data_IF_548763346841
#
_entry.id   IF_548763346841
#
_cell.length_a   1.000
_cell.length_b   1.000
_cell.length_c   1.000
_cell.angle_alpha   90.00
_cell.angle_beta   90.00
_cell.angle_gamma   90.00
#
_symmetry.space_group_name_H-M   'P 1'
#
loop_
_entity.id
_entity.type
_entity.pdbx_description
1 polymer ?
#
# COMPACT_ATOMS: atom_id res chain seq x y z
N UNK A 1 -43.00 21.17 -51.94
CA UNK A 1 -43.24 20.59 -50.90
C UNK A 1 -42.11 19.43 -50.79
N UNK A 2 -41.19 19.22 -51.96
CA UNK A 2 -39.43 18.60 -51.90
C UNK A 2 -38.91 19.01 -50.67
N UNK A 3 -38.77 20.79 -50.79
CA UNK A 3 -37.87 21.15 -50.10
C UNK A 3 -38.03 21.23 -48.70
N UNK A 4 -39.44 20.88 -48.26
CA UNK A 4 -39.74 20.98 -46.94
C UNK A 4 -39.17 19.39 -46.34
N UNK A 5 -39.41 18.57 -46.84
CA UNK A 5 -39.00 17.02 -46.51
C UNK A 5 -37.28 16.88 -46.01
N UNK A 6 -36.71 17.70 -47.33
CA UNK A 6 -35.27 17.83 -47.04
C UNK A 6 -34.89 17.74 -46.08
N UNK A 7 -35.58 19.18 -46.00
CA UNK A 7 -34.97 20.27 -44.35
C UNK A 7 -35.42 19.14 -43.02
N UNK A 8 -36.43 18.39 -43.22
CA UNK A 8 -36.94 18.00 -41.90
C UNK A 8 -35.61 16.64 -41.80
N UNK A 9 -35.59 15.51 -43.05
CA UNK A 9 -34.23 15.12 -43.04
C UNK A 9 -33.26 15.00 -42.32
N UNK A 10 -32.30 16.26 -42.97
CA UNK A 10 -31.49 16.87 -42.37
C UNK A 10 -31.44 17.19 -40.95
N UNK A 11 -32.61 17.93 -40.48
CA UNK A 11 -32.84 18.18 -38.80
C UNK A 11 -32.65 16.60 -38.20
N UNK A 12 -33.50 15.95 -38.84
CA UNK A 12 -33.48 14.44 -38.30
C UNK A 12 -31.78 13.83 -37.85
N UNK A 13 -31.25 14.00 -39.13
CA UNK A 13 -29.68 13.25 -39.09
C UNK A 13 -29.01 14.30 -38.04
N UNK A 14 -28.87 15.47 -38.20
CA UNK A 14 -28.30 16.47 -37.41
C UNK A 14 -28.73 15.80 -35.57
N UNK A 15 -29.99 16.07 -35.56
CA UNK A 15 -30.39 15.68 -33.99
C UNK A 15 -29.62 14.00 -33.65
N UNK A 16 -29.42 12.66 -34.73
CA UNK A 16 -28.69 11.86 -34.24
C UNK A 16 -27.37 12.08 -33.78
N UNK A 17 -26.97 13.31 -35.52
CA UNK A 17 -25.41 13.17 -34.64
C UNK A 17 -25.35 13.32 -33.22
N UNK A 18 -25.90 14.19 -33.02
CA UNK A 18 -25.76 15.04 -31.79
C UNK A 18 -25.81 14.14 -30.49
N UNK A 19 -27.12 13.38 -30.61
CA UNK A 19 -27.32 12.45 -29.76
C UNK A 19 -26.08 11.11 -29.62
N UNK A 20 -26.04 10.51 -30.80
CA UNK A 20 -24.46 9.53 -30.88
C UNK A 20 -23.10 10.43 -30.11
N UNK A 21 -22.63 11.99 -30.03
CA UNK A 21 -21.80 12.41 -29.60
C UNK A 21 -21.87 12.47 -28.45
N UNK A 22 -22.63 12.69 -27.40
CA UNK A 22 -23.15 12.68 -26.33
C UNK A 22 -23.11 11.30 -25.22
N UNK A 23 -23.24 10.00 -26.23
CA UNK A 23 -22.54 8.78 -25.28
C UNK A 23 -21.31 8.27 -25.47
N UNK A 24 -20.58 9.26 -26.06
CA UNK A 24 -19.18 8.99 -26.01
C UNK A 24 -18.65 9.41 -24.63
N UNK A 25 -19.17 9.78 -23.74
CA UNK A 25 -18.66 9.81 -22.38
C UNK A 25 -18.19 8.59 -22.09
N UNK A 26 -17.01 8.41 -22.24
CA UNK A 26 -16.47 7.27 -22.60
C UNK A 26 -16.48 7.30 -20.38
N UNK A 27 -16.86 6.52 -19.88
CA UNK A 27 -16.80 6.11 -18.65
C UNK A 27 -15.40 6.25 -18.10
N UNK A 28 -15.01 7.08 -17.69
CA UNK A 28 -13.85 7.58 -17.04
C UNK A 28 -14.01 6.50 -15.78
N UNK A 29 -13.78 4.97 -16.01
CA UNK A 29 -13.46 4.12 -15.67
C UNK A 29 -12.21 4.27 -14.70
N UNK A 30 -12.17 4.77 -13.38
CA UNK A 30 -11.62 5.22 -12.13
C UNK A 30 -10.51 3.66 -12.32
N UNK A 31 -9.09 3.97 -12.67
CA UNK A 31 -8.38 3.58 -13.38
C UNK A 31 -7.36 1.95 -11.48
N UNK A 32 -7.76 1.11 -11.50
CA UNK A 32 -6.99 0.45 -10.28
C UNK A 32 -6.23 1.14 -9.88
N UNK A 33 -5.68 1.94 -8.96
CA UNK A 33 -4.84 2.56 -7.93
C UNK A 33 -3.75 2.08 -7.18
N UNK A 34 -2.86 1.63 -7.46
CA UNK A 34 -1.89 0.84 -6.68
C UNK A 34 -0.73 1.65 -5.83
N UNK A 35 -0.77 1.93 -4.82
CA UNK A 35 0.13 3.09 -4.07
C UNK A 35 1.21 1.65 -3.79
N UNK A 36 2.81 1.80 -4.23
CA UNK A 36 3.97 0.88 -3.38
C UNK A 36 4.53 1.97 -2.49
N UNK A 37 4.52 1.84 -0.83
CA UNK A 37 5.70 3.05 -0.12
C UNK A 37 6.89 1.83 0.00
N UNK A 38 8.39 2.34 -0.10
CA UNK A 38 9.08 2.18 0.07
C UNK A 38 9.52 2.39 1.35
N UNK A 39 9.36 1.96 2.41
CA UNK A 39 9.77 1.80 3.90
C UNK A 39 11.14 2.19 3.98
N UNK A 40 11.21 3.49 5.03
CA UNK A 40 12.47 4.18 5.73
C UNK A 40 12.72 4.97 4.52
N UNK A 41 13.69 5.85 4.16
CA UNK A 41 14.27 7.08 3.41
C UNK A 41 15.08 8.14 4.48
N UNK A 42 15.61 8.86 3.83
CA UNK A 42 16.71 9.96 4.31
C UNK A 42 17.38 9.35 5.59
N UNK A 43 17.35 10.15 6.74
CA UNK A 43 17.55 10.10 7.80
C UNK A 43 16.84 8.71 8.47
N UNK A 44 16.34 8.30 8.39
CA UNK A 44 15.65 6.65 8.64
C UNK A 44 16.29 5.51 7.77
N UNK A 45 17.80 4.88 8.47
CA UNK A 45 18.03 3.84 7.28
C UNK A 45 17.20 2.74 7.41
N UNK A 46 16.87 2.50 8.30
CA UNK A 46 15.79 1.02 8.66
C UNK A 46 17.20 0.43 9.12
N UNK A 47 17.14 -1.04 9.00
CA UNK A 47 17.89 -1.89 9.33
C UNK A 47 19.25 -1.75 8.57
N UNK A 48 20.66 -1.98 9.38
CA UNK A 48 22.00 -1.72 8.61
C UNK A 48 22.36 -3.36 8.37
N UNK A 49 22.34 -4.08 7.22
CA UNK A 49 22.85 -4.65 6.57
C UNK A 49 24.66 -4.93 6.67
N UNK A 50 25.02 -5.67 6.25
CA UNK A 50 26.74 -6.03 6.18
C UNK A 50 27.57 -5.22 4.39
N UNK A 51 26.33 -4.57 4.02
CA UNK A 51 26.46 -4.02 2.52
C UNK A 51 25.84 -2.77 2.16
N UNK A 52 24.74 -2.96 2.92
CA UNK A 52 23.63 -1.71 2.05
C UNK A 52 22.48 -1.73 3.40
N UNK A 53 22.25 -0.47 3.59
CA UNK A 53 20.92 -0.25 4.50
C UNK A 53 19.69 -0.82 3.51
N UNK A 54 18.29 -1.31 4.72
CA UNK A 54 17.17 -1.44 4.44
C UNK A 54 16.40 -0.45 3.59
N UNK A 55 16.58 0.84 3.97
CA UNK A 55 15.72 1.75 2.98
C UNK A 55 16.11 1.96 1.15
N UNK A 56 17.33 1.17 1.24
CA UNK A 56 18.49 1.39 -0.31
C UNK A 56 17.69 0.15 -1.09
N UNK A 57 17.37 -1.01 -0.12
CA UNK A 57 17.10 -2.38 -0.75
C UNK A 57 15.18 -2.01 -0.92
N UNK A 58 14.74 -1.78 0.05
CA UNK A 58 13.19 -0.92 -0.01
C UNK A 58 12.87 -0.47 -1.40
N UNK A 59 13.88 0.72 -1.44
CA UNK A 59 13.57 1.75 -2.91
C UNK A 59 13.65 0.85 -4.14
N UNK A 60 15.03 -0.01 -4.37
CA UNK A 60 15.22 -0.50 -5.31
C UNK A 60 14.31 -1.24 -5.39
N UNK A 61 13.55 -2.45 -4.79
CA UNK A 61 12.40 -3.29 -5.10
C UNK A 61 11.03 -2.79 -5.46
N UNK A 62 10.53 -1.68 -4.66
CA UNK A 62 9.12 -1.36 -4.70
C UNK A 62 9.46 -0.02 -6.11
N UNK A 63 10.63 0.22 -6.46
CA UNK A 63 10.49 1.01 -7.73
C UNK A 63 10.28 -0.21 -9.35
N UNK A 64 11.21 -1.31 -9.06
CA UNK A 64 11.40 -2.96 -9.96
C UNK A 64 9.94 -3.42 -9.98
N UNK A 65 9.16 -3.27 -8.56
CA UNK A 65 7.47 -3.91 -8.89
C UNK A 65 6.77 -2.77 -9.64
N UNK A 66 6.93 -1.66 -9.38
CA UNK A 66 5.62 -0.46 -9.90
C UNK A 66 5.91 -0.13 -11.60
N UNK A 67 7.44 -0.06 -11.71
CA UNK A 67 7.84 -0.29 -13.06
C UNK A 67 7.31 -2.05 -13.94
N UNK A 68 7.41 -3.07 -13.55
CA UNK A 68 6.60 -3.95 -13.62
C UNK A 68 4.86 -3.53 -13.85
N UNK A 69 4.66 -3.35 -12.80
CA UNK A 69 2.92 -3.34 -12.96
C UNK A 69 2.60 -2.35 -14.26
N UNK A 70 3.36 -1.33 -13.70
CA UNK A 70 3.10 0.18 -15.22
C UNK A 70 3.51 -0.97 -16.71
N UNK A 71 4.46 -1.58 -16.92
CA UNK A 71 4.63 -2.49 -17.88
C UNK A 71 3.61 -3.64 -18.30
N UNK A 72 3.27 -4.14 -17.45
CA UNK A 72 2.22 -5.37 -18.10
C UNK A 72 0.61 -5.40 -17.54
N UNK A 73 0.67 -4.02 -17.15
CA UNK A 73 -0.77 -3.78 -16.11
C UNK A 73 -1.61 -2.56 -16.68
N UNK A 74 -1.65 -1.88 -17.93
CA UNK A 74 -1.61 -0.49 -18.23
C UNK A 74 -2.81 -0.19 -17.82
N UNK A 75 -4.25 -0.67 -17.23
CA UNK A 75 -5.06 -0.09 -16.87
C UNK A 75 -4.76 0.11 -15.15
N UNK A 76 -3.79 0.05 -14.93
CA UNK A 76 -3.04 0.19 -13.43
C UNK A 76 -2.13 1.20 -13.57
N UNK A 77 -2.80 2.60 -12.65
CA UNK A 77 -2.19 3.58 -11.85
C UNK A 77 -1.07 3.56 -11.01
N UNK A 78 -0.11 3.27 -11.15
CA UNK A 78 1.06 3.15 -10.01
C UNK A 78 1.34 4.57 -9.29
N UNK A 79 1.51 4.94 -7.87
CA UNK A 79 1.88 5.72 -7.20
C UNK A 79 2.91 5.31 -5.74
N UNK A 80 4.14 5.88 -5.41
CA UNK A 80 5.05 5.73 -4.92
C UNK A 80 4.81 6.72 -4.00
N UNK A 81 4.99 6.52 -2.55
CA UNK A 81 5.05 7.71 -1.69
C UNK A 81 6.70 8.01 -1.68
N UNK A 82 7.64 7.61 -2.62
CA UNK A 82 8.94 8.32 -2.69
C UNK A 82 9.38 7.55 -4.05
N UNK A 83 10.19 8.12 -4.77
CA UNK A 83 11.20 7.81 -6.07
C UNK A 83 12.60 7.93 -5.09
N UNK A 84 12.83 8.41 -4.53
CA UNK A 84 14.28 9.09 -3.97
C UNK A 84 14.46 8.43 -2.05
N UNK A 85 15.84 8.82 -2.14
CA UNK A 85 16.32 8.66 -0.53
C UNK A 85 15.68 9.77 0.26
N UNK A 86 14.96 9.66 0.43
CA UNK A 86 13.80 10.84 1.44
C UNK A 86 13.34 10.41 2.18
N UNK A 87 12.79 10.86 3.56
CA UNK A 87 12.41 10.45 4.61
C UNK A 87 10.67 10.97 4.11
N UNK A 88 10.17 10.20 4.63
CA UNK A 88 8.49 10.46 4.21
C UNK A 88 8.04 9.83 5.81
N UNK A 89 7.25 10.87 6.63
CA UNK A 89 6.27 9.90 8.09
C UNK A 89 5.53 9.41 7.67
N UNK A 90 5.12 8.22 8.57
CA UNK A 90 4.10 7.35 7.91
C UNK A 90 2.70 7.42 7.91
N UNK A 91 2.42 8.55 9.05
CA UNK A 91 0.59 8.99 8.46
C UNK A 91 1.09 9.88 7.07
N UNK A 92 1.48 10.31 6.61
CA UNK A 92 2.23 11.47 5.49
C UNK A 92 2.01 9.91 4.37
N UNK A 93 2.83 8.88 4.36
CA UNK A 93 2.84 7.99 3.51
C UNK A 93 1.09 7.08 3.43
N UNK A 94 0.17 7.13 4.35
CA UNK A 94 -0.82 6.83 4.58
C UNK A 94 -2.01 7.67 3.56
N UNK A 95 -1.40 9.13 4.13
CA UNK A 95 -2.10 9.87 3.31
C UNK A 95 -2.17 10.23 1.98
N UNK A 96 -1.04 9.86 1.41
CA UNK A 96 -0.54 9.58 -0.24
C UNK A 96 -1.59 8.78 -0.82
N UNK A 97 -1.35 7.90 -0.13
CA UNK A 97 -2.65 6.13 -0.49
C UNK A 97 -3.91 6.59 -0.39
N UNK A 98 -4.28 7.78 0.81
CA UNK A 98 -5.68 8.22 0.70
C UNK A 98 -6.69 9.05 -0.13
N UNK A 99 -5.22 10.45 -0.31
CA UNK A 99 -5.46 11.77 -1.70
C UNK A 99 -5.72 10.55 -3.03
N UNK A 100 -4.56 9.88 -3.26
CA UNK A 100 -4.88 8.93 -4.62
C UNK A 100 -6.02 8.20 -5.11
N UNK A 101 -7.10 8.36 -3.11
CA UNK A 101 -8.05 7.52 -3.80
C UNK A 101 -7.24 5.99 -4.20
N UNK A 102 -6.59 5.14 -3.68
CA UNK A 102 -5.86 3.85 -3.65
C UNK A 102 -6.92 2.34 -3.25
N UNK A 103 -6.72 2.19 -4.30
CA UNK A 103 -7.57 0.64 -4.15
C UNK A 103 -7.04 -0.55 -3.67
N UNK A 104 -5.54 -0.66 -3.70
CA UNK A 104 -4.58 -1.54 -2.92
C UNK A 104 -2.94 -0.42 -2.36
N UNK A 105 -2.97 -0.70 -0.92
CA UNK A 105 -1.61 0.21 -0.77
C UNK A 105 -0.75 -1.18 -0.38
N UNK A 106 0.81 -0.92 -0.33
CA UNK A 106 1.74 -2.08 -0.63
C UNK A 106 2.80 -1.60 0.47
N UNK A 107 3.47 -2.35 1.35
CA UNK A 107 4.62 -1.52 1.66
C UNK A 107 5.49 -2.26 2.38
N UNK A 108 6.81 -1.96 1.41
CA UNK A 108 8.08 -2.60 0.85
C UNK A 108 9.09 -2.71 1.88
N UNK A 109 9.51 -3.70 2.69
CA UNK A 109 10.52 -3.56 3.90
C UNK A 109 11.27 -4.83 3.69
N UNK A 110 12.80 -5.12 4.32
CA UNK A 110 13.47 -5.95 4.48
C UNK A 110 13.85 -6.30 5.86
N UNK A 111 13.33 -7.44 6.56
CA UNK A 111 13.44 -7.58 7.61
C UNK A 111 15.00 -8.19 8.38
N UNK A 112 14.75 -7.48 9.30
CA UNK A 112 16.17 -7.99 10.00
C UNK A 112 16.07 -8.75 11.37
N UNK A 113 16.89 -9.37 11.66
CA UNK A 113 17.51 -10.06 12.61
C UNK A 113 18.48 -9.50 13.66
N UNK A 114 18.30 -9.31 15.06
CA UNK A 114 19.06 -8.88 15.91
C UNK A 114 20.71 -9.51 16.01
N UNK A 115 21.56 -8.89 16.20
CA UNK A 115 22.83 -9.15 16.41
C UNK A 115 23.50 -10.92 15.75
N UNK A 116 23.74 -10.49 13.95
CA UNK A 116 24.10 -11.61 13.41
C UNK A 116 22.80 -12.80 12.98
N UNK A 117 22.41 -12.52 13.46
CA UNK A 117 20.97 -13.77 12.71
C UNK A 117 20.80 -13.05 11.23
N UNK A 118 20.78 -14.21 10.68
CA UNK A 118 20.23 -13.63 8.87
C UNK A 118 18.77 -14.24 9.39
N UNK A 119 18.12 -12.87 9.05
CA UNK A 119 16.33 -13.24 8.31
C UNK A 119 16.56 -13.85 6.96
N UNK A 120 15.62 -14.95 6.60
CA UNK A 120 15.90 -15.65 5.27
C UNK A 120 14.46 -15.62 5.08
N UNK A 121 13.72 -15.81 4.06
CA UNK A 121 12.46 -15.92 3.59
C UNK A 121 11.30 -14.87 3.65
N UNK A 122 9.87 -14.71 3.07
CA UNK A 122 9.00 -13.87 2.26
C UNK A 122 8.19 -13.81 3.66
N UNK A 123 7.77 -12.81 3.77
CA UNK A 123 6.92 -12.71 5.09
C UNK A 123 5.71 -11.95 4.39
N UNK A 124 4.62 -11.94 4.95
CA UNK A 124 3.29 -10.84 4.70
C UNK A 124 2.91 -10.11 5.73
N UNK A 125 2.77 -8.94 6.01
CA UNK A 125 1.64 -8.44 7.53
C UNK A 125 0.82 -7.54 6.75
N UNK A 126 -1.04 -7.97 7.39
CA UNK A 126 -1.74 -7.19 7.45
C UNK A 126 -2.35 -6.84 8.92
N UNK A 127 -3.11 -5.32 9.25
CA UNK A 127 -3.46 -4.68 10.26
C UNK A 127 -4.59 -6.17 10.95
N UNK A 128 -4.28 -5.99 12.05
CA UNK A 128 -4.66 -6.74 12.99
C UNK A 128 -6.36 -6.06 13.53
N UNK A 129 -6.94 -7.07 14.35
CA UNK A 129 -7.88 -6.95 14.55
C UNK A 129 -7.35 -6.60 15.95
N UNK A 130 -6.51 -6.42 16.74
CA UNK A 130 -5.97 -5.83 18.32
C UNK A 130 -6.58 -7.15 19.35
N UNK A 131 -6.97 -7.97 18.89
CA UNK A 131 -7.63 -9.73 19.39
C UNK A 131 -6.50 -10.38 19.58
N UNK A 132 -5.71 -10.74 17.85
CA UNK A 132 -4.94 -11.35 17.85
C UNK A 132 -3.27 -10.94 18.11
N UNK A 133 -3.06 -11.55 19.68
CA UNK A 133 -1.68 -11.50 20.05
C UNK A 133 -0.69 -12.50 19.49
N UNK A 134 -0.37 -11.55 18.25
CA UNK A 134 0.71 -12.31 17.23
C UNK A 134 1.77 -12.85 17.90
N UNK A 135 2.84 -13.92 17.23
CA UNK A 135 3.83 -14.54 18.38
C UNK A 135 4.77 -13.45 18.34
N UNK A 136 5.39 -13.48 19.35
CA UNK A 136 6.50 -12.31 19.97
C UNK A 136 7.51 -11.60 18.78
N UNK A 137 7.84 -12.49 17.82
CA UNK A 137 8.29 -12.22 16.90
C UNK A 137 7.75 -11.36 16.05
N UNK A 138 6.40 -11.39 15.73
CA UNK A 138 5.39 -10.46 14.75
C UNK A 138 5.27 -8.93 15.77
N UNK A 139 4.95 -9.14 16.66
CA UNK A 139 5.16 -7.79 18.08
C UNK A 139 6.52 -6.96 17.97
N UNK A 140 7.57 -7.81 17.76
CA UNK A 140 9.13 -7.22 17.77
C UNK A 140 9.05 -6.61 16.52
N UNK A 141 8.54 -7.15 15.03
CA UNK A 141 8.35 -6.41 13.58
C UNK A 141 8.05 -5.38 14.00
N UNK A 142 6.52 -5.20 14.22
CA UNK A 142 5.79 -4.04 14.10
C UNK A 142 6.16 -2.80 15.36
N UNK A 143 6.59 -3.21 16.24
CA UNK A 143 7.69 -2.21 17.13
C UNK A 143 9.03 -1.54 16.46
N UNK A 144 9.79 -2.30 15.73
CA UNK A 144 10.46 -1.93 14.94
C UNK A 144 10.18 -0.78 14.10
N UNK A 145 8.68 -1.29 13.15
CA UNK A 145 8.72 -0.30 11.86
C UNK A 145 7.46 0.84 12.20
N UNK A 146 7.46 0.51 13.78
CA UNK A 146 6.73 2.10 14.24
C UNK A 146 7.80 2.68 14.89
N UNK A 147 8.90 2.35 14.83
CA UNK A 147 10.06 3.11 16.30
C UNK A 147 9.96 4.68 15.35
N UNK A 148 10.05 4.23 14.27
CA UNK A 148 10.63 5.45 13.81
C UNK A 148 9.03 7.21 13.56
N UNK A 149 8.03 6.54 14.36
CA UNK A 149 7.47 7.44 14.57
C UNK A 149 8.06 8.73 15.65
N UNK A 150 8.91 8.32 16.57
CA UNK A 150 9.90 8.98 17.36
C UNK A 150 10.78 10.10 16.49
N UNK A 151 10.64 9.58 15.46
CA UNK A 151 11.91 10.58 14.42
C UNK A 151 10.79 11.54 14.15
N UNK A 152 9.88 11.42 13.94
CA UNK A 152 8.52 12.73 12.91
C UNK A 152 8.60 13.56 13.78
N UNK A 153 8.38 14.79 12.91
CA UNK A 153 8.06 15.96 14.02
C UNK A 153 6.05 15.96 14.31
N UNK A 154 5.98 16.64 15.48
CA UNK A 154 4.43 16.38 16.08
C UNK A 154 3.70 15.14 16.19
N UNK A 155 4.25 14.23 15.88
CA UNK A 155 4.15 12.64 16.17
C UNK A 155 2.63 12.79 17.20
N UNK A 156 2.48 13.50 18.20
CA UNK A 156 1.60 13.43 18.91
C UNK A 156 0.11 13.54 18.36
N UNK A 157 0.45 14.39 17.32
CA UNK A 157 -0.59 15.18 16.70
C UNK A 157 -1.42 14.27 15.77
N UNK A 158 -0.55 13.63 15.33
CA UNK A 158 -0.59 12.57 13.78
C UNK A 158 -1.22 11.28 14.88
N UNK A 159 -0.84 11.06 15.98
CA UNK A 159 -0.93 9.60 16.98
C UNK A 159 -1.85 9.62 18.21
N UNK A 160 -2.61 9.87 18.01
CA UNK A 160 -3.17 10.52 19.05
C UNK A 160 -3.66 9.15 19.95
N UNK A 161 -3.20 9.21 21.22
CA UNK A 161 -3.09 8.24 21.92
C UNK A 161 -2.38 6.85 21.86
N UNK A 162 -1.28 7.15 20.98
CA UNK A 162 -0.60 6.06 20.42
C UNK A 162 0.46 6.12 21.65
N UNK A 163 0.64 4.67 22.38
CA UNK A 163 1.58 5.09 23.23
C UNK A 163 2.28 3.06 22.69
N UNK A 164 3.44 3.63 22.67
CA UNK A 164 4.48 2.21 21.60
C UNK A 164 4.36 0.76 22.93
N UNK A 165 4.22 1.41 23.83
CA UNK A 165 4.61 0.75 25.35
C UNK A 165 3.52 0.15 26.37
N UNK A 166 2.45 0.60 25.98
CA UNK A 166 0.70 0.54 26.25
C UNK A 166 0.26 -0.33 25.32
N UNK A 167 -0.22 -1.52 25.88
CA UNK A 167 -1.22 -2.73 25.08
C UNK A 167 -2.69 -2.12 25.29
N UNK A 168 -3.02 -1.01 25.60
CA UNK A 168 -4.22 -0.01 25.31
C UNK A 168 -4.14 0.55 24.39
N UNK A 169 -3.10 1.55 24.05
CA UNK A 169 -3.09 1.73 22.53
C UNK A 169 -3.52 1.40 21.93
N UNK A 170 -2.95 0.17 21.84
CA UNK A 170 -3.40 -0.67 20.37
C UNK A 170 -5.47 -0.78 19.86
N UNK A 171 -5.89 -0.25 21.77
CA UNK A 171 -7.48 -0.83 21.48
C UNK A 171 -8.47 0.20 20.66
N UNK A 172 -7.36 1.62 20.83
CA UNK A 172 -8.61 2.52 20.48
C UNK A 172 -8.68 2.73 18.90
N UNK A 173 -8.48 1.88 18.14
CA UNK A 173 -8.47 2.23 16.58
C UNK A 173 -9.07 0.98 16.09
N UNK A 174 -9.77 0.42 16.74
CA UNK A 174 -10.02 -0.97 16.29
C UNK A 174 -11.29 -0.63 15.51
N UNK A 175 -12.42 -0.04 15.87
CA UNK A 175 -13.57 0.51 15.03
C UNK A 175 -13.91 0.45 13.34
N UNK A 176 -13.07 0.94 12.39
CA UNK A 176 -12.70 1.54 11.19
C UNK A 176 -12.57 0.59 10.19
N UNK A 177 -11.92 -0.76 10.41
CA UNK A 177 -11.51 -1.48 8.89
C UNK A 177 -12.18 -2.69 8.75
N UNK A 178 -13.06 -3.00 9.58
CA UNK A 178 -13.71 -4.82 8.77
C UNK A 178 -13.72 -5.51 7.73
N UNK A 179 -14.25 -4.27 6.62
CA UNK A 179 -14.21 -4.47 5.33
C UNK A 179 -13.04 -4.46 4.31
N UNK A 180 -11.42 -3.81 4.65
CA UNK A 180 -10.56 -3.88 3.91
C UNK A 180 -9.75 -4.59 4.89
N UNK A 181 -9.65 -5.28 6.23
CA UNK A 181 -9.54 -6.43 6.40
C UNK A 181 -9.33 -7.51 6.07
N UNK A 182 -10.41 -7.96 5.82
CA UNK A 182 -11.08 -9.05 4.71
C UNK A 182 -9.95 -9.34 3.63
N UNK A 183 -10.38 -8.20 2.90
CA UNK A 183 -9.07 -8.23 1.30
C UNK A 183 -7.89 -7.86 1.58
N UNK A 184 -7.53 -7.32 2.92
CA UNK A 184 -6.00 -7.59 2.93
C UNK A 184 -5.78 -8.61 3.19
N UNK A 185 -6.05 -9.37 4.21
CA UNK A 185 -5.98 -11.00 3.80
C UNK A 185 -5.58 -11.90 3.31
N UNK A 186 -6.91 -11.40 2.26
CA UNK A 186 -6.75 -12.61 0.52
C UNK A 186 -6.01 -11.76 -0.06
N UNK A 187 -5.21 -10.75 -0.45
CA UNK A 187 -4.35 -10.48 -0.73
C UNK A 187 -2.88 -11.13 -0.39
N UNK A 188 -2.75 -10.80 0.96
CA UNK A 188 -1.76 -10.85 1.27
C UNK A 188 -1.08 -12.56 1.44
N UNK A 189 -2.33 -13.46 1.26
CA UNK A 189 -2.19 -14.86 1.13
C UNK A 189 -1.77 -15.21 -0.21
N UNK A 190 -2.43 -14.28 -1.37
CA UNK A 190 -2.06 -14.35 -2.94
C UNK A 190 -0.70 -14.02 -3.08
N UNK A 191 -0.21 -12.92 -2.36
CA UNK A 191 1.40 -12.19 -2.30
C UNK A 191 2.38 -13.43 -1.96
N UNK A 192 1.80 -14.00 -0.66
CA UNK A 192 2.90 -14.82 0.02
C UNK A 192 2.86 -16.12 -0.82
N UNK A 193 1.86 -16.90 -1.30
CA UNK A 193 2.17 -17.83 -2.19
C UNK A 193 2.72 -17.67 -3.25
N UNK A 194 2.71 -16.88 -3.94
CA UNK A 194 3.28 -16.90 -5.44
C UNK A 194 4.49 -16.22 -5.38
N UNK A 195 5.10 -15.10 -4.26
CA UNK A 195 6.44 -15.20 -4.64
C UNK A 195 7.24 -15.81 -3.64
N UNK A 196 6.94 -16.61 -2.76
CA UNK A 196 7.52 -17.70 -2.51
C UNK A 196 7.68 -19.00 -3.62
N UNK A 197 6.20 -19.55 -4.16
CA UNK A 197 6.40 -19.97 -5.02
C UNK A 197 7.44 -19.85 -6.75
N UNK A 198 6.97 -18.69 -7.18
CA UNK A 198 7.94 -18.06 -8.29
C UNK A 198 9.42 -17.80 -8.12
N UNK A 199 9.41 -17.07 -6.81
CA UNK A 199 10.84 -16.46 -6.55
C UNK A 199 11.44 -17.58 -6.09
N UNK A 200 11.17 -18.52 -5.51
CA UNK A 200 11.70 -19.70 -4.36
C UNK A 200 12.34 -19.61 -3.26
N UNK A 201 11.20 -18.44 -2.46
CA UNK A 201 11.78 -17.37 -1.15
C UNK A 201 10.86 -18.77 0.13
N UNK A 202 11.62 -18.87 0.97
CA UNK A 202 11.29 -19.47 2.24
C UNK A 202 9.66 -18.53 2.46
N UNK A 203 9.11 -19.69 2.71
CA UNK A 203 7.55 -19.14 3.38
C UNK A 203 7.55 -19.14 4.48
N UNK A 204 7.57 -17.71 5.38
CA UNK A 204 7.42 -17.86 6.54
C UNK A 204 6.04 -16.79 7.31
N UNK A 205 4.99 -16.89 6.04
CA UNK A 205 3.79 -16.77 6.37
C UNK A 205 3.41 -15.64 6.44
N UNK A 206 2.03 -15.32 6.66
CA UNK A 206 0.94 -14.12 6.36
C UNK A 206 0.41 -14.21 8.01
N UNK A 207 0.53 -13.06 8.42
CA UNK A 207 0.88 -12.77 9.85
C UNK A 207 -0.29 -11.06 10.00
N UNK A 208 -0.79 -11.03 11.22
CA UNK A 208 -1.35 -9.72 10.90
C UNK A 208 -0.91 -8.85 12.54
N UNK A 209 -0.63 -8.16 12.70
CA UNK A 209 0.02 -7.07 13.91
C UNK A 209 -0.24 -5.49 13.51
N UNK A 210 -0.17 -4.57 14.33
CA UNK A 210 -0.08 -3.25 14.68
C UNK A 210 0.91 -2.17 13.81
N UNK A 211 0.79 -2.72 12.75
CA UNK A 211 1.43 -1.51 11.71
C UNK A 211 0.79 -0.18 11.92
N UNK A 212 1.73 1.00 12.36
CA UNK A 212 1.26 1.90 12.02
C UNK A 212 0.74 2.94 10.37
N UNK A 213 1.47 2.50 9.71
CA UNK A 213 1.77 2.54 8.45
C UNK A 213 -0.01 2.45 7.61
N UNK A 214 -0.05 0.96 8.11
CA UNK A 214 -1.04 0.12 7.95
C UNK A 214 -2.27 0.61 8.64
N UNK A 215 -2.54 1.18 9.57
CA UNK A 215 -3.80 1.52 10.29
C UNK A 215 -4.46 2.96 9.63
N UNK A 216 -3.37 3.93 9.37
CA UNK A 216 -3.86 5.16 8.70
C UNK A 216 -4.67 4.95 7.21
N UNK A 217 -4.61 3.89 6.88
CA UNK A 217 -4.48 4.11 4.92
C UNK A 217 -6.41 3.34 4.98
N UNK A 218 -7.13 3.94 4.04
CA UNK A 218 -8.65 3.88 4.12
C UNK A 218 -8.84 2.69 2.68
N UNK A 219 -8.14 1.71 2.72
CA UNK A 219 -8.40 0.61 1.93
C UNK A 219 -7.47 -0.68 1.87
N UNK A 220 -7.42 -1.68 1.44
CA UNK A 220 -6.51 -2.83 1.54
C UNK A 220 -5.24 -2.49 1.39
N UNK A 221 -4.97 -2.85 2.50
CA UNK A 221 -3.33 -2.97 2.86
C UNK A 221 -2.36 -4.20 3.19
N UNK A 222 -1.47 -3.61 3.00
CA UNK A 222 -0.59 -4.93 3.41
C UNK A 222 0.86 -4.44 3.58
N UNK A 223 1.85 -4.98 4.23
CA UNK A 223 3.39 -4.59 4.45
C UNK A 223 4.27 -6.46 3.99
N UNK A 224 5.22 -6.17 3.17
CA UNK A 224 6.06 -7.46 3.03
C UNK A 224 7.56 -7.05 3.46
N UNK A 225 7.70 -8.04 4.15
CA UNK A 225 9.48 -8.38 4.59
C UNK A 225 10.35 -9.31 3.43
N UNK A 226 11.15 -8.87 2.70
CA UNK A 226 11.71 -9.85 1.73
C UNK A 226 12.95 -10.43 2.41
N UNK A 227 13.30 -10.38 3.05
CA UNK A 227 14.24 -11.52 4.09
C UNK A 227 15.54 -11.26 3.87
#
# INVERSE_FOLDING_TARGET
MHISFMNTIKALLLALCITTAGILQAAVTDRFTLVIDAGHGGHDSGAKGSFSYEKNINLSVALAFGKYVERNCPDVRVVYTRKKDVFIPLYERAEIANRNKANLFVSVHTNALPKGRISRGFETYTLGDGRSHGTKTNLDVAKRENAVIFMEKDYKQHYVGYDPNSAESNIMFEFVQDHNMQQSVEFAKLLQRNVCSMAGRINKGVHQDNFAVLRLTSMPACLIELG
#
